data_IF_916331882112
#
_entry.id   IF_916331882112
#
_cell.length_a   1.000
_cell.length_b   1.000
_cell.length_c   1.000
_cell.angle_alpha   90.00
_cell.angle_beta   90.00
_cell.angle_gamma   90.00
#
_symmetry.space_group_name_H-M   'P 1'
#
loop_
_entity.id
_entity.type
_entity.pdbx_description
1 polymer ?
#
# COMPACT_ATOMS: atom_id res chain seq x y z
N UNK A 1 8.27 -14.98 7.64
CA UNK A 1 8.04 -13.95 7.18
C UNK A 1 6.80 -13.10 7.25
N UNK A 2 6.21 -12.33 8.57
CA UNK A 2 5.36 -11.80 8.68
C UNK A 2 4.80 -10.68 7.23
N UNK A 3 3.62 -10.46 7.72
CA UNK A 3 2.77 -9.09 6.81
C UNK A 3 3.81 -7.79 6.94
N UNK A 4 4.10 -7.41 7.84
CA UNK A 4 4.67 -6.58 8.05
C UNK A 4 5.83 -6.67 7.55
N UNK A 5 6.75 -7.55 7.84
CA UNK A 5 7.99 -7.61 7.16
C UNK A 5 7.82 -7.71 5.01
N UNK A 6 6.72 -8.43 4.83
CA UNK A 6 6.52 -8.16 3.50
C UNK A 6 6.46 -6.70 2.85
N UNK A 7 5.72 -5.78 3.62
CA UNK A 7 5.12 -4.53 3.35
C UNK A 7 6.49 -4.11 3.25
N UNK A 8 7.44 -4.08 4.22
CA UNK A 8 8.86 -3.14 4.20
C UNK A 8 9.66 -3.41 3.59
N UNK A 9 9.48 -4.95 2.67
CA UNK A 9 10.58 -5.32 1.72
C UNK A 9 9.91 -4.41 0.56
N UNK A 10 8.82 -4.44 0.22
CA UNK A 10 8.08 -3.86 -0.88
C UNK A 10 8.67 -1.96 -0.98
N UNK A 11 7.82 -1.60 0.66
CA UNK A 11 8.11 -0.43 0.30
C UNK A 11 9.42 0.21 -0.05
N UNK A 12 10.02 -0.40 1.41
CA UNK A 12 11.33 0.23 0.91
C UNK A 12 12.60 -0.05 -0.42
N UNK A 13 11.88 -0.85 -0.94
CA UNK A 13 12.42 -0.97 -2.46
C UNK A 13 12.06 0.45 -3.07
N UNK A 14 11.51 0.97 -2.71
CA UNK A 14 11.11 1.73 -4.07
C UNK A 14 11.71 3.45 -3.61
N UNK A 15 12.76 3.81 -4.48
CA UNK A 15 13.15 5.52 -4.13
C UNK A 15 12.57 6.09 -3.28
N UNK A 16 13.69 6.78 -2.16
CA UNK A 16 13.09 7.71 -1.31
C UNK A 16 11.85 7.16 -0.63
N UNK A 17 11.87 5.94 -0.43
CA UNK A 17 10.96 5.83 0.31
C UNK A 17 11.54 5.51 1.81
N UNK A 18 10.90 5.77 3.37
CA UNK A 18 11.13 5.99 4.81
C UNK A 18 10.22 5.14 5.33
N UNK A 19 10.19 4.89 6.35
CA UNK A 19 9.27 3.79 7.67
C UNK A 19 9.32 5.10 8.77
N UNK A 20 8.47 5.09 9.30
CA UNK A 20 7.73 6.04 10.79
C UNK A 20 6.52 5.05 11.29
N UNK A 21 6.39 5.53 12.71
CA UNK A 21 5.83 4.94 13.84
C UNK A 21 4.77 6.24 13.25
N UNK A 22 3.18 5.91 12.93
CA UNK A 22 2.28 7.07 12.98
C UNK A 22 1.01 6.19 13.86
N UNK A 23 0.68 7.18 14.74
CA UNK A 23 -0.35 6.39 15.94
C UNK A 23 0.02 5.20 16.33
N UNK A 24 0.96 4.78 16.78
CA UNK A 24 1.37 3.34 17.13
C UNK A 24 1.77 2.20 15.87
N UNK A 25 1.70 2.67 14.56
CA UNK A 25 1.83 1.57 14.04
C UNK A 25 2.62 1.86 12.48
N UNK A 26 3.49 1.39 12.10
CA UNK A 26 3.74 1.73 10.78
C UNK A 26 3.54 1.92 9.63
N UNK A 27 4.05 3.79 9.00
CA UNK A 27 3.63 4.02 8.09
C UNK A 27 4.54 4.04 6.94
N UNK A 28 4.62 4.35 5.82
CA UNK A 28 6.09 4.59 4.78
C UNK A 28 5.30 5.84 4.03
N UNK A 29 6.44 6.81 4.15
CA UNK A 29 6.76 8.02 3.47
C UNK A 29 7.31 8.05 2.34
N UNK A 30 7.40 8.97 1.68
CA UNK A 30 7.74 8.98 0.24
C UNK A 30 9.01 11.01 0.50
N UNK A 31 10.31 10.60 1.20
CA UNK A 31 11.03 11.90 1.33
C UNK A 31 10.83 12.52 2.94
N UNK A 32 9.92 11.25 3.64
CA UNK A 32 9.60 11.78 4.81
C UNK A 32 8.61 13.02 4.51
N UNK A 33 7.83 12.62 3.79
CA UNK A 33 6.59 13.94 3.92
C UNK A 33 5.30 13.41 2.97
N UNK A 34 5.60 12.43 2.15
CA UNK A 34 3.75 12.05 1.05
C UNK A 34 3.26 10.73 1.34
N UNK A 35 2.49 10.61 2.76
CA UNK A 35 1.93 9.11 2.66
C UNK A 35 2.08 8.14 1.47
N UNK A 36 2.76 6.74 1.50
CA UNK A 36 2.47 6.11 0.74
C UNK A 36 1.67 4.79 1.13
N UNK A 37 2.09 4.65 2.16
CA UNK A 37 0.38 3.15 2.87
C UNK A 37 0.92 3.53 4.43
N UNK A 38 0.25 2.84 5.07
CA UNK A 38 0.07 2.81 6.50
C UNK A 38 -0.63 1.55 6.51
N UNK A 39 0.08 0.43 7.63
CA UNK A 39 -0.02 -0.34 8.23
C UNK A 39 -0.81 -0.83 9.46
N UNK A 40 -2.07 -1.70 9.08
CA UNK A 40 -2.54 -1.84 10.10
C UNK A 40 -2.55 -3.38 10.81
N UNK A 41 -2.38 -3.33 12.22
CA UNK A 41 -2.47 -4.84 13.05
C UNK A 41 -3.62 -3.92 13.87
N UNK A 42 -4.92 -4.97 13.96
CA UNK A 42 -6.39 -4.68 14.85
C UNK A 42 -6.73 -3.64 14.18
N UNK A 43 -6.84 -2.40 13.65
CA UNK A 43 -7.27 -1.17 13.63
C UNK A 43 -8.61 -1.02 14.32
N UNK A 44 -8.92 -0.25 15.57
CA UNK A 44 -9.69 0.38 16.33
C UNK A 44 -10.33 -0.79 16.50
N UNK A 45 -9.85 -2.64 17.18
CA UNK A 45 -10.14 -3.89 17.48
C UNK A 45 -10.95 -4.48 16.30
N UNK A 46 -10.78 -4.10 15.19
CA UNK A 46 -11.29 -5.23 13.84
C UNK A 46 -10.63 -6.19 13.69
N UNK A 47 -9.49 -6.60 14.62
CA UNK A 47 -8.96 -8.38 14.17
C UNK A 47 -8.44 -8.47 13.03
N UNK A 48 -8.21 -7.54 11.93
CA UNK A 48 -7.38 -7.26 11.17
C UNK A 48 -6.30 -7.06 10.57
N UNK A 49 -5.72 -7.28 9.58
CA UNK A 49 -4.34 -7.16 9.42
C UNK A 49 -4.67 -5.96 7.75
N UNK A 50 -4.34 -5.22 7.72
CA UNK A 50 -4.35 -4.44 6.43
C UNK A 50 -3.36 -2.92 6.16
N UNK A 51 -3.60 -3.17 4.76
CA UNK A 51 -2.57 -1.68 3.98
C UNK A 51 -3.64 -0.97 3.44
N UNK A 52 -3.39 0.45 3.45
CA UNK A 52 -4.12 1.77 3.20
C UNK A 52 -2.88 2.21 2.61
N UNK A 53 -3.44 2.09 0.75
CA UNK A 53 -3.00 2.89 0.07
C UNK A 53 -3.48 4.46 -0.78
N UNK A 54 -2.85 5.33 -0.92
CA UNK A 54 -3.53 6.08 -2.21
C UNK A 54 -3.80 5.72 -3.25
N UNK A 55 -5.06 6.05 -4.12
CA UNK A 55 -4.78 5.38 -5.77
C UNK A 55 -5.55 6.41 -6.09
N UNK A 56 -5.27 6.40 -7.65
CA UNK A 56 -6.66 7.28 -8.44
C UNK A 56 -7.69 7.34 -8.18
N UNK A 57 -8.53 8.50 -8.54
CA UNK A 57 -10.01 8.11 -8.22
C UNK A 57 -10.82 7.18 -9.09
N UNK A 58 -11.49 6.48 -8.61
CA UNK A 58 -12.78 5.36 -9.19
C UNK A 58 -11.56 3.74 -8.79
N UNK A 59 -10.43 4.26 -8.89
CA UNK A 59 -9.77 2.77 -8.86
C UNK A 59 -10.16 1.84 -7.25
N UNK A 60 -10.76 2.83 -6.33
CA UNK A 60 -11.23 2.27 -5.11
C UNK A 60 -12.49 1.56 -5.02
N UNK A 61 -13.31 2.29 -5.90
CA UNK A 61 -14.51 1.58 -6.23
C UNK A 61 -15.14 0.70 -7.17
N UNK A 62 -13.69 0.77 -7.76
CA UNK A 62 -13.48 -0.47 -8.88
C UNK A 62 -13.23 -1.60 -8.01
N UNK A 63 -12.04 -1.62 -7.77
CA UNK A 63 -11.43 -2.75 -6.76
C UNK A 63 -12.17 -3.32 -5.39
N UNK A 64 -12.95 -2.31 -4.44
CA UNK A 64 -13.68 -3.12 -3.65
C UNK A 64 -15.09 -3.66 -4.45
N UNK A 65 -15.66 -3.20 -5.20
CA UNK A 65 -16.51 -4.03 -6.26
C UNK A 65 -16.39 -5.29 -6.26
N UNK A 66 -15.00 -5.29 -7.24
CA UNK A 66 -14.78 -6.29 -7.84
C UNK A 66 -14.60 -7.61 -6.85
N UNK A 67 -13.55 -7.46 -6.20
CA UNK A 67 -13.34 -8.20 -4.72
C UNK A 67 -13.36 -7.37 -3.30
N UNK A 68 -14.72 -7.77 -2.82
CA UNK A 68 -14.86 -7.03 -1.55
C UNK A 68 -14.53 -8.18 -0.40
N UNK A 69 -13.80 -8.97 -0.56
CA UNK A 69 -13.39 -9.68 0.63
C UNK A 69 -11.90 -9.69 0.85
N UNK A 70 -11.33 -8.99 -0.40
CA UNK A 70 -9.79 -8.53 -0.55
C UNK A 70 -9.55 -7.16 -0.19
N UNK A 71 -10.34 -6.58 -0.44
CA UNK A 71 -10.28 -5.08 -0.47
C UNK A 71 -11.60 -4.17 0.35
N UNK A 72 -11.15 -3.08 0.88
CA UNK A 72 -12.43 -2.00 1.41
C UNK A 72 -12.13 -0.50 1.32
N UNK A 73 -13.18 0.02 1.63
CA UNK A 73 -13.20 1.24 1.62
C UNK A 73 -12.54 1.72 3.17
N UNK A 74 -11.20 2.34 3.10
CA UNK A 74 -10.81 2.75 4.24
C UNK A 74 -11.57 3.91 5.02
N UNK A 75 -11.35 4.03 6.77
CA UNK A 75 -12.54 4.97 7.30
C UNK A 75 -11.84 6.32 6.77
N UNK A 76 -13.04 7.62 6.88
CA UNK A 76 -12.45 8.63 6.31
C UNK A 76 -12.77 9.61 7.42
N UNK A 77 -12.24 10.74 7.96
CA UNK A 77 -12.92 11.55 8.75
C UNK A 77 -13.83 12.56 8.02
N UNK A 78 -14.28 13.37 8.34
CA UNK A 78 -14.99 14.33 7.74
C UNK A 78 -13.99 15.34 7.26
N UNK A 79 -12.76 15.53 7.28
CA UNK A 79 -11.68 16.61 6.53
C UNK A 79 -11.73 15.76 5.05
N UNK A 80 -12.24 14.40 5.02
CA UNK A 80 -11.50 13.21 3.75
C UNK A 80 -9.91 12.86 3.77
N UNK A 81 -9.50 12.81 4.46
CA UNK A 81 -8.11 12.59 4.35
C UNK A 81 -7.76 11.25 3.69
N UNK A 82 -8.28 10.05 4.19
CA UNK A 82 -8.25 8.98 3.06
C UNK A 82 -9.40 8.87 2.00
N UNK A 83 -10.23 9.57 1.56
CA UNK A 83 -10.65 9.42 0.64
C UNK A 83 -9.81 9.10 -0.61
N UNK A 84 -10.51 8.13 -1.46
CA UNK A 84 -10.04 8.08 -2.65
C UNK A 84 -8.37 7.16 -2.03
N UNK A 85 -8.71 6.26 -0.95
CA UNK A 85 -7.48 5.47 -0.63
C UNK A 85 -8.02 4.21 -0.73
N UNK A 86 -7.27 3.38 -0.87
CA UNK A 86 -7.59 1.51 -1.27
C UNK A 86 -6.99 1.08 0.45
N UNK A 87 -8.01 0.10 1.04
CA UNK A 87 -7.55 -0.64 1.83
C UNK A 87 -7.59 -2.20 1.15
N UNK A 88 -6.41 -2.95 1.64
CA UNK A 88 -6.07 -4.56 1.28
C UNK A 88 -6.18 -4.74 2.77
N UNK A 89 -6.66 -6.30 2.26
CA UNK A 89 -6.38 -6.91 3.90
C UNK A 89 -5.37 -7.80 3.40
N UNK A 90 -4.60 -7.95 4.71
CA UNK A 90 -3.35 -8.90 4.39
C UNK A 90 -3.16 -10.04 5.30
N UNK A 91 -4.33 -10.29 5.45
CA UNK A 91 -4.93 -11.72 6.01
C UNK A 91 -5.56 -13.00 5.90
N UNK A 92 -5.87 -12.19 4.54
CA UNK A 92 -7.04 -13.40 3.64
C UNK A 92 -6.28 -14.74 3.57
N UNK A 93 -7.49 -15.94 3.78
CA UNK A 93 -6.61 -17.18 3.34
C UNK A 93 -7.68 -18.06 2.38
N UNK A 94 -6.46 -18.98 2.05
CA UNK A 94 -8.06 -19.78 1.44
C UNK A 94 -7.77 -19.36 -0.37
N UNK A 95 -8.80 -19.62 -1.21
CA UNK A 95 -8.78 -19.10 -2.45
C UNK A 95 -8.90 -17.49 -3.13
N UNK A 96 -9.48 -16.70 -1.44
CA UNK A 96 -9.05 -15.34 -1.68
C UNK A 96 -7.65 -14.94 -0.72
N UNK A 97 -6.86 -15.61 -0.28
CA UNK A 97 -5.51 -15.07 0.43
C UNK A 97 -4.77 -14.29 -0.59
N UNK A 98 -3.85 -13.54 0.60
CA UNK A 98 -2.97 -12.39 0.20
C UNK A 98 -2.05 -12.65 -1.51
N UNK A 99 -2.09 -11.91 -2.73
CA UNK A 99 -1.49 -12.34 -3.63
C UNK A 99 -0.43 -11.16 -2.94
N UNK A 100 0.89 -11.44 -2.77
CA UNK A 100 2.08 -10.19 -2.66
C UNK A 100 2.52 -9.75 -3.86
N UNK A 101 2.34 -10.53 -5.01
CA UNK A 101 2.74 -9.58 -6.35
C UNK A 101 1.75 -8.32 -6.51
N UNK A 102 0.86 -8.76 -6.46
CA UNK A 102 -0.70 -7.80 -6.24
C UNK A 102 -0.13 -6.94 -5.29
N UNK A 103 0.43 -7.11 -4.43
CA UNK A 103 0.14 -6.47 -3.45
C UNK A 103 1.63 -5.54 -3.69
N UNK A 104 2.70 -5.75 -4.15
CA UNK A 104 3.49 -5.17 -4.32
C UNK A 104 3.49 -4.17 -5.88
N UNK A 105 2.28 -4.18 -6.83
CA UNK A 105 1.87 -3.75 -7.55
C UNK A 105 0.72 -2.60 -7.15
N UNK A 106 -0.05 -2.77 -6.13
CA UNK A 106 -0.57 -2.03 -5.78
C UNK A 106 0.13 -0.65 -5.10
N UNK A 107 1.21 -1.14 -4.35
CA UNK A 107 2.50 -0.08 -3.22
C UNK A 107 3.20 0.54 -4.70
N UNK A 108 3.55 -0.20 -5.59
CA UNK A 108 4.60 0.72 -6.57
C UNK A 108 3.57 1.97 -7.57
N UNK A 109 2.08 1.08 -8.02
CA UNK A 109 0.84 2.27 -8.08
C UNK A 109 0.68 3.18 -7.26
N UNK A 110 0.55 3.20 -6.12
CA UNK A 110 0.64 4.47 -5.12
C UNK A 110 1.61 5.22 -5.22
N UNK A 111 2.96 4.72 -5.58
CA UNK A 111 3.88 5.29 -5.48
C UNK A 111 4.15 6.40 -6.47
N UNK A 112 4.23 5.47 -7.66
CA UNK A 112 3.93 6.47 -8.88
C UNK A 112 2.43 7.82 -8.87
N UNK A 113 1.93 7.56 -7.87
CA UNK A 113 0.62 8.66 -7.59
C UNK A 113 0.97 10.04 -7.15
N UNK A 114 1.95 9.52 -6.26
CA UNK A 114 2.41 10.74 -4.83
C UNK A 114 4.21 11.03 -5.26
N UNK A 115 4.65 10.13 -5.48
CA UNK A 115 5.71 10.66 -5.36
C UNK A 115 6.07 12.01 -6.53
N UNK A 116 7.32 12.53 -6.64
CA UNK A 116 8.29 13.65 -7.45
C UNK A 116 8.39 12.92 -8.55
N UNK A 117 8.39 13.37 -9.74
CA UNK A 117 8.69 13.11 -11.03
C UNK A 117 10.41 12.32 -10.89
N UNK A 118 11.48 13.11 -10.16
CA UNK A 118 12.63 12.56 -10.62
C UNK A 118 12.96 11.28 -9.73
N UNK A 119 11.61 10.86 -8.68
CA UNK A 119 11.96 9.56 -8.37
C UNK A 119 11.20 8.40 -8.86
N UNK A 120 10.16 9.13 -10.05
CA UNK A 120 9.63 8.41 -10.72
C UNK A 120 10.16 7.60 -11.34
N UNK A 121 11.24 8.59 -12.02
CA UNK A 121 12.54 8.53 -13.35
C UNK A 121 13.63 7.67 -12.38
N UNK A 122 14.15 8.22 -11.52
CA UNK A 122 14.40 7.00 -10.56
C UNK A 122 14.70 5.48 -10.96
N UNK A 123 12.86 5.62 -10.31
CA UNK A 123 12.61 4.07 -10.60
C UNK A 123 12.64 3.45 -11.87
N UNK A 124 12.32 4.23 -12.96
CA UNK A 124 12.16 3.25 -14.17
C UNK A 124 13.69 3.46 -14.85
N UNK A 125 14.31 3.54 -14.52
CA UNK A 125 16.06 3.50 -14.72
C UNK A 125 16.32 2.71 -14.10
N UNK A 126 16.01 2.02 -13.10
CA UNK A 126 16.78 0.63 -11.89
C UNK A 126 16.73 -0.69 -12.98
N UNK A 127 18.23 -1.19 -12.81
CA UNK A 127 17.68 -2.49 -13.32
C UNK A 127 16.86 -3.32 -12.64
N UNK A 128 16.15 -4.12 -13.65
CA UNK A 128 15.19 -4.69 -12.60
C UNK A 128 15.27 -6.35 -12.04
N UNK A 129 14.60 -6.43 -10.76
CA UNK A 129 15.69 -7.91 -10.55
C UNK A 129 15.40 -8.97 -11.13
N UNK A 130 16.39 -9.56 -10.60
CA UNK A 130 16.35 -11.27 -11.35
C UNK A 130 15.04 -11.95 -11.55
N UNK A 131 14.66 -11.98 -10.29
CA UNK A 131 12.94 -12.75 -10.03
C UNK A 131 11.53 -12.61 -10.93
N UNK A 132 11.73 -11.01 -11.61
CA UNK A 132 10.96 -10.19 -11.94
C UNK A 132 10.69 -10.45 -13.09
N UNK A 133 11.99 -10.72 -14.11
CA UNK A 133 11.83 -10.84 -15.76
C UNK A 133 11.15 -11.59 -16.07
N UNK A 134 10.34 -11.80 -16.98
CA UNK A 134 9.64 -12.50 -17.61
C UNK A 134 9.94 -13.02 -19.00
#
# INVERSE_FOLDING_TARGET
>A
MSALDRVRRIALALPGVNERMSHGEPCFLVRDKRPLCYFHDDHNGDGRISLWCPVPPGVQEEMVSAEPVRFFVPPTSSSGVFRDWLGVYLDTTGPQRVDWHEVAAIVEDAFRHVAPASLIAELDHRPRARGTRS
#
